data_IF_713398435055
#
_entry.id   IF_713398435055
#
_cell.length_a   1.000
_cell.length_b   1.000
_cell.length_c   1.000
_cell.angle_alpha   90.00
_cell.angle_beta   90.00
_cell.angle_gamma   90.00
#
_symmetry.space_group_name_H-M   'P 1'
#
loop_
_entity.id
_entity.type
_entity.pdbx_description
1 polymer ?
#
# COMPACT_ATOMS: atom_id res chain seq x y z
N UNK A 1 -0.60 4.98 20.62
CA UNK A 1 -0.94 5.79 19.51
C UNK A 1 -1.50 5.05 18.35
N UNK A 2 -2.98 4.99 18.22
CA UNK A 2 -3.77 4.64 17.27
C UNK A 2 -3.66 5.19 16.35
N UNK A 3 -3.60 5.36 14.49
CA UNK A 3 -4.39 5.82 13.80
C UNK A 3 -4.88 5.28 12.37
N UNK A 4 -5.91 5.40 11.62
CA UNK A 4 -6.70 4.81 10.80
C UNK A 4 -6.02 4.90 9.76
N UNK A 5 -4.91 6.12 9.45
CA UNK A 5 -4.82 6.89 7.81
C UNK A 5 -3.25 6.72 7.88
N UNK A 6 -2.79 6.59 6.59
CA UNK A 6 -1.48 6.75 6.24
C UNK A 6 -0.66 8.71 6.76
N UNK A 7 -1.68 8.64 5.80
CA UNK A 7 -1.26 10.66 6.34
C UNK A 7 -1.15 11.39 7.58
N UNK A 8 -2.20 10.45 8.55
CA UNK A 8 -1.94 10.57 9.94
C UNK A 8 -1.01 10.59 10.50
N UNK A 9 -0.13 9.26 10.02
CA UNK A 9 0.63 8.21 10.69
C UNK A 9 1.87 9.24 10.62
N UNK A 10 2.01 9.84 9.26
CA UNK A 10 3.14 10.64 8.68
C UNK A 10 3.28 12.12 9.26
N UNK A 11 1.59 12.27 9.45
CA UNK A 11 2.03 13.83 10.45
C UNK A 11 2.86 13.77 11.58
N UNK A 12 2.21 12.95 12.20
CA UNK A 12 3.21 12.34 13.70
C UNK A 12 4.33 12.07 13.80
N UNK A 13 4.90 11.57 13.07
CA UNK A 13 6.23 11.34 12.59
C UNK A 13 7.34 12.78 12.05
N UNK A 14 6.39 13.39 11.80
CA UNK A 14 6.86 14.75 10.91
C UNK A 14 7.24 15.79 12.71
N UNK A 15 5.95 15.90 13.44
CA UNK A 15 6.07 16.34 14.70
C UNK A 15 6.89 15.63 16.09
N UNK A 16 7.70 14.49 15.29
CA UNK A 16 8.67 13.72 16.38
C UNK A 16 7.83 13.08 17.91
N UNK A 17 6.76 13.00 17.61
CA UNK A 17 6.23 11.86 18.78
C UNK A 17 6.39 10.68 17.93
N UNK A 18 7.24 9.73 16.91
CA UNK A 18 7.31 8.78 16.88
C UNK A 18 8.05 8.36 15.62
N UNK A 19 8.31 6.64 15.35
CA UNK A 19 8.03 6.14 14.14
C UNK A 19 7.10 4.85 13.62
N UNK A 20 7.08 4.86 12.40
CA UNK A 20 5.81 3.91 11.70
C UNK A 20 6.37 3.12 10.42
N UNK A 21 5.78 2.21 10.49
CA UNK A 21 5.88 0.68 9.26
C UNK A 21 5.10 1.31 8.39
N UNK A 22 5.35 1.42 7.14
CA UNK A 22 4.28 1.31 6.10
C UNK A 22 4.54 0.62 5.06
N UNK A 23 3.75 -0.13 4.25
CA UNK A 23 4.16 -0.39 2.40
C UNK A 23 4.96 0.14 1.68
N UNK A 24 5.80 -0.17 0.91
CA UNK A 24 6.67 0.98 -0.05
C UNK A 24 5.63 1.80 -0.79
N UNK A 25 4.40 1.08 -1.44
CA UNK A 25 3.48 1.69 -2.11
C UNK A 25 2.35 3.41 -1.60
N UNK A 26 2.93 3.30 -0.10
CA UNK A 26 1.77 4.23 0.58
C UNK A 26 2.72 4.85 0.82
N UNK A 27 4.12 5.29 0.86
CA UNK A 27 4.94 6.48 0.96
C UNK A 27 4.93 7.63 0.48
N UNK A 28 4.53 8.71 0.87
CA UNK A 28 4.61 9.85 0.63
C UNK A 28 5.29 10.81 -0.64
N UNK A 29 4.87 11.01 -1.92
CA UNK A 29 5.83 11.89 -2.66
C UNK A 29 6.80 12.89 -2.06
N UNK A 30 5.93 13.73 -1.32
CA UNK A 30 6.96 14.77 -0.28
C UNK A 30 7.36 14.32 0.82
N UNK A 31 8.71 14.01 0.68
CA UNK A 31 9.15 13.30 1.92
C UNK A 31 9.91 14.53 2.81
N UNK A 32 9.76 15.34 2.59
CA UNK A 32 10.21 16.70 3.46
C UNK A 32 9.64 16.63 5.20
N UNK A 33 10.74 16.55 5.99
CA UNK A 33 10.25 15.82 7.20
C UNK A 33 10.51 15.10 7.56
N UNK A 34 10.33 13.78 6.75
CA UNK A 34 10.29 12.45 6.61
C UNK A 34 11.91 12.08 6.36
N UNK A 35 12.60 10.70 7.02
CA UNK A 35 13.55 9.99 6.21
C UNK A 35 13.46 8.19 6.50
N UNK A 36 13.36 7.87 5.41
CA UNK A 36 12.63 6.44 4.78
C UNK A 36 14.39 5.63 5.25
N UNK A 37 13.77 4.60 5.73
CA UNK A 37 14.76 3.11 5.88
C UNK A 37 14.61 2.18 5.66
N UNK A 38 15.21 1.33 4.99
CA UNK A 38 14.31 0.00 4.50
C UNK A 38 14.67 -0.78 5.63
N UNK A 39 13.38 -2.08 5.97
CA UNK A 39 13.83 -3.21 7.07
C UNK A 39 15.41 -3.71 6.75
N UNK A 40 15.51 -4.25 7.53
CA UNK A 40 16.83 -5.41 7.71
C UNK A 40 16.40 -6.92 7.05
N UNK A 41 14.86 -7.02 7.27
CA UNK A 41 14.12 -8.34 6.84
C UNK A 41 12.92 -7.46 6.43
N UNK A 42 12.32 -7.26 5.03
CA UNK A 42 11.02 -7.15 4.63
C UNK A 42 10.21 -7.92 5.65
N UNK A 43 8.85 -7.04 5.73
CA UNK A 43 7.63 -7.57 5.68
C UNK A 43 6.74 -7.62 4.52
N UNK A 44 6.66 -8.70 4.09
CA UNK A 44 5.36 -9.11 2.74
C UNK A 44 3.92 -8.37 3.09
N UNK A 45 3.55 -8.12 2.24
CA UNK A 45 1.50 -8.09 2.04
C UNK A 45 1.77 -7.97 0.60
N UNK A 46 0.78 -9.20 0.13
CA UNK A 46 0.69 -9.29 -0.69
C UNK A 46 -1.08 -8.95 -1.04
N UNK A 47 -1.23 -7.80 -2.38
CA UNK A 47 -2.26 -7.56 -3.15
C UNK A 47 -3.05 -8.41 -4.29
N UNK A 48 -4.08 -8.64 -4.15
CA UNK A 48 -4.82 -9.06 -5.26
C UNK A 48 -5.61 -8.91 -5.85
N UNK A 49 -5.99 -8.47 -7.19
CA UNK A 49 -7.50 -8.44 -7.62
C UNK A 49 -7.94 -10.05 -7.31
N UNK A 50 -9.16 -10.15 -6.99
CA UNK A 50 -9.81 -12.14 -7.36
C UNK A 50 -11.51 -11.08 -7.87
N UNK A 51 -11.40 -12.28 -8.70
CA UNK A 51 -12.89 -12.38 -9.03
C UNK A 51 -13.41 -12.83 -7.88
N UNK A 52 -15.40 -12.40 -7.77
CA UNK A 52 -16.15 -12.60 -6.79
C UNK A 52 -16.51 -14.56 -6.99
N UNK A 53 -16.32 -15.16 -5.97
CA UNK A 53 -16.44 -16.75 -5.82
C UNK A 53 -17.69 -16.81 -7.05
N UNK A 54 -18.02 -18.11 -7.22
CA UNK A 54 -19.47 -18.81 -7.60
C UNK A 54 -20.02 -18.29 -9.04
N UNK A 55 -19.73 -17.66 -9.73
CA UNK A 55 -20.04 -16.78 -11.21
C UNK A 55 -18.89 -16.64 -12.06
N UNK A 56 -19.48 -17.05 -13.07
CA UNK A 56 -18.14 -16.56 -14.22
C UNK A 56 -17.78 -15.06 -14.16
N UNK A 57 -16.56 -14.30 -14.42
CA UNK A 57 -16.56 -12.90 -14.28
C UNK A 57 -17.40 -12.83 -16.02
N UNK A 58 -17.42 -11.47 -16.37
CA UNK A 58 -18.13 -11.39 -17.49
C UNK A 58 -16.72 -10.61 -18.21
N UNK A 59 -16.64 -11.35 -19.93
CA UNK A 59 -15.68 -10.89 -20.92
C UNK A 59 -14.82 -9.40 -20.29
N UNK A 60 -15.50 -8.43 -20.55
CA UNK A 60 -15.06 -7.40 -19.78
C UNK A 60 -14.04 -7.35 -18.69
N UNK A 61 -14.81 -8.05 -17.67
CA UNK A 61 -13.91 -8.17 -16.19
C UNK A 61 -12.34 -8.86 -16.64
N UNK A 62 -12.67 -10.55 -17.27
CA UNK A 62 -11.22 -10.80 -18.27
C UNK A 62 -10.50 -9.95 -18.91
N UNK A 63 -10.78 -9.34 -19.55
CA UNK A 63 -10.09 -8.60 -20.53
C UNK A 63 -9.35 -7.51 -19.34
N UNK A 64 -10.24 -7.08 -18.71
CA UNK A 64 -8.91 -6.12 -17.76
C UNK A 64 -8.38 -6.97 -17.14
N UNK A 65 -8.70 -7.82 -16.35
CA UNK A 65 -7.77 -8.99 -15.86
C UNK A 65 -6.52 -8.89 -16.73
N UNK A 66 -6.63 -9.46 -17.87
CA UNK A 66 -5.39 -9.75 -18.74
C UNK A 66 -4.78 -8.99 -18.93
N UNK A 67 -5.11 -7.47 -19.03
CA UNK A 67 -4.43 -6.27 -19.28
C UNK A 67 -3.33 -5.57 -17.76
N UNK A 68 -3.80 -5.79 -16.56
CA UNK A 68 -3.10 -6.24 -15.52
C UNK A 68 -1.94 -7.44 -15.49
N UNK A 69 -2.33 -8.43 -16.19
CA UNK A 69 -0.93 -9.86 -15.74
C UNK A 69 0.07 -9.59 -16.74
N UNK A 70 -0.11 -8.68 -17.70
CA UNK A 70 0.99 -8.23 -18.95
C UNK A 70 1.77 -6.83 -18.06
N UNK A 71 1.69 -6.42 -16.95
CA UNK A 71 2.61 -5.48 -16.26
C UNK A 71 3.43 -5.70 -15.00
#
# INVERSE_FOLDING_TARGET
MEVREWNSAFSLVRERLGVTLVPQSTLPVQREGLRVLELSTGVEREFALVAAPGRESSVLVQAFLSTLEEF
#
